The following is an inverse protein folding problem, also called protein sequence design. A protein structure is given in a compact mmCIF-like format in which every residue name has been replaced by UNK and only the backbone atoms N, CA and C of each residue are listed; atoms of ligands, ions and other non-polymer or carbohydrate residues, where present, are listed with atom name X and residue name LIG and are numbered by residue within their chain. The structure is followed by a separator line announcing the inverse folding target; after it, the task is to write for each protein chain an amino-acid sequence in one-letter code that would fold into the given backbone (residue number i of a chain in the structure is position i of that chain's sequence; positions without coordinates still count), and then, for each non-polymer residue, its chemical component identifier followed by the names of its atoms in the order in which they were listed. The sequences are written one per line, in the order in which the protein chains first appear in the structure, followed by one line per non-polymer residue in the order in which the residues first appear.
data_IF_157004692634
#
_entry.id   IF_157004692634
#
_cell.length_a   1.000
_cell.length_b   1.000
_cell.length_c   1.000
_cell.angle_alpha   90.00
_cell.angle_beta   90.00
_cell.angle_gamma   90.00
#
_symmetry.space_group_name_H-M   'P 1'
#
loop_
_entity.id
_entity.type
_entity.pdbx_description
1 polymer ?
#
# COMPACT_ATOMS: atom_id res chain seq x y z
N UNK A 1 36.24 17.79 -3.64
CA UNK A 1 35.20 18.51 -2.69
C UNK A 1 34.42 18.60 -1.25
N UNK A 2 35.45 19.23 -0.04
CA UNK A 2 35.00 18.65 0.96
C UNK A 2 33.93 19.46 1.33
N UNK A 3 32.86 18.66 1.63
CA UNK A 3 31.35 18.91 2.26
C UNK A 3 31.48 19.30 3.22
N UNK A 4 32.31 19.01 4.58
CA UNK A 4 32.73 19.69 5.69
C UNK A 4 33.19 21.45 5.60
N UNK A 5 34.18 21.38 4.89
CA UNK A 5 34.70 23.35 4.75
C UNK A 5 34.12 23.88 4.19
N UNK A 6 33.12 23.30 3.26
CA UNK A 6 31.81 24.02 2.53
C UNK A 6 30.66 24.85 3.23
N UNK A 7 30.45 23.39 4.33
CA UNK A 7 29.18 23.69 5.21
C UNK A 7 29.50 24.67 6.23
N UNK A 8 30.60 24.37 6.71
CA UNK A 8 31.46 25.77 7.84
C UNK A 8 31.72 27.04 7.05
N UNK A 9 31.71 27.29 5.77
CA UNK A 9 31.97 28.67 4.87
C UNK A 9 30.36 29.04 4.78
N UNK A 10 29.72 28.39 4.50
CA UNK A 10 28.32 28.68 4.24
C UNK A 10 27.25 28.30 5.30
N UNK A 11 28.19 28.69 6.33
CA UNK A 11 26.81 28.07 7.81
C UNK A 11 25.66 28.97 7.87
N UNK A 12 25.38 30.25 6.92
CA UNK A 12 24.00 30.31 6.74
C UNK A 12 23.28 29.30 6.21
N UNK A 13 23.31 28.82 5.28
CA UNK A 13 22.77 28.30 4.00
C UNK A 13 22.31 26.55 4.98
N UNK A 14 23.51 26.57 5.43
CA UNK A 14 23.85 24.79 6.19
C UNK A 14 22.80 24.94 7.35
N UNK A 15 22.21 26.24 8.10
CA UNK A 15 21.71 26.29 9.43
C UNK A 15 20.13 26.27 8.92
N UNK A 16 19.61 26.60 7.81
CA UNK A 16 18.47 27.40 7.08
C UNK A 16 17.94 25.64 6.59
N UNK A 17 19.35 25.19 5.92
CA UNK A 17 18.64 23.48 5.53
C UNK A 17 18.65 22.88 6.43
N UNK A 18 19.07 22.66 7.45
CA UNK A 18 18.77 22.14 9.13
C UNK A 18 17.69 22.58 9.35
N UNK A 19 17.00 23.70 9.63
CA UNK A 19 15.78 24.18 10.05
C UNK A 19 14.75 23.48 9.30
N UNK A 20 15.02 23.66 7.88
CA UNK A 20 13.62 23.05 7.04
C UNK A 20 13.70 21.95 7.10
N UNK A 21 14.83 20.68 7.44
CA UNK A 21 14.46 19.41 7.19
C UNK A 21 14.49 19.01 8.39
N UNK A 22 14.54 20.05 9.31
CA UNK A 22 13.67 19.19 10.80
C UNK A 22 12.31 19.69 11.25
N UNK A 23 11.73 20.36 10.63
CA UNK A 23 10.37 21.29 10.18
C UNK A 23 9.91 20.11 9.08
N UNK A 24 10.54 19.61 8.14
CA UNK A 24 10.02 18.81 7.05
C UNK A 24 9.67 17.40 7.83
N UNK A 25 10.72 16.63 8.79
CA UNK A 25 10.66 16.45 9.57
C UNK A 25 9.97 15.49 10.25
N UNK A 26 9.34 16.99 11.12
CA UNK A 26 8.52 17.01 12.07
C UNK A 26 7.03 17.07 11.59
N UNK A 27 6.86 17.27 10.56
CA UNK A 27 5.39 16.95 9.54
C UNK A 27 5.41 15.84 9.41
N UNK A 28 6.51 15.31 8.72
CA UNK A 28 6.50 13.60 8.41
C UNK A 28 5.63 13.03 9.71
N UNK A 29 6.37 12.84 10.62
CA UNK A 29 6.38 12.03 11.65
C UNK A 29 4.67 12.03 12.13
N UNK A 30 4.15 13.16 12.18
CA UNK A 30 3.13 13.40 12.51
C UNK A 30 2.19 13.02 11.70
N UNK A 31 2.31 12.87 10.30
CA UNK A 31 1.32 12.33 9.08
C UNK A 31 1.57 10.66 8.73
N UNK A 32 3.15 10.39 9.72
CA UNK A 32 2.86 9.05 9.56
C UNK A 32 1.73 7.96 9.99
N UNK A 33 0.98 7.43 9.00
CA UNK A 33 0.21 6.45 9.47
C UNK A 33 0.62 5.23 10.41
N UNK A 34 0.18 4.85 11.60
CA UNK A 34 0.82 3.90 12.32
C UNK A 34 -0.88 3.16 12.61
N UNK A 35 -0.81 1.89 12.52
CA UNK A 35 -1.59 1.07 12.44
C UNK A 35 -0.81 0.10 13.55
N UNK A 36 -1.54 0.03 14.38
CA UNK A 36 -1.26 -0.92 15.69
C UNK A 36 -1.67 -2.29 14.93
N UNK A 37 -2.40 -3.07 14.31
CA UNK A 37 -2.56 -4.00 14.05
C UNK A 37 -2.94 -3.56 12.25
N UNK A 38 -1.67 -3.67 11.33
CA UNK A 38 -2.04 -3.22 9.89
C UNK A 38 -3.19 -4.77 9.58
N UNK A 39 -3.97 -3.75 9.02
CA UNK A 39 -5.29 -4.67 8.34
C UNK A 39 -4.54 -5.37 6.96
N UNK A 40 -4.21 -6.75 6.69
CA UNK A 40 -4.15 -7.69 5.86
C UNK A 40 -5.29 -7.97 5.16
N UNK A 41 -5.19 -7.27 3.74
CA UNK A 41 -5.92 -7.34 2.68
C UNK A 41 -5.84 -8.82 2.61
N UNK A 42 -6.10 -9.48 2.89
CA UNK A 42 -6.71 -10.76 2.01
C UNK A 42 -7.39 -11.04 0.71
N UNK A 43 -6.63 -11.45 -0.30
CA UNK A 43 -7.13 -11.40 -1.99
C UNK A 43 -7.86 -11.98 -1.88
N UNK A 44 -9.44 -12.25 -1.86
CA UNK A 44 -10.29 -12.81 -1.86
C UNK A 44 -11.52 -12.36 -2.97
N UNK A 45 -12.22 -13.37 -3.60
CA UNK A 45 -12.88 -12.71 -4.58
C UNK A 45 -14.14 -13.78 -4.92
N UNK A 46 -15.37 -13.80 -4.00
CA UNK A 46 -16.38 -14.32 -4.37
C UNK A 46 -17.23 -13.96 -5.70
N UNK A 47 -17.20 -15.46 -6.69
CA UNK A 47 -17.65 -15.45 -7.65
C UNK A 47 -19.06 -16.02 -7.49
N UNK A 48 -20.11 -15.73 -7.83
CA UNK A 48 -21.65 -16.27 -7.54
C UNK A 48 -22.54 -16.34 -8.90
N UNK A 49 -22.91 -17.16 -8.96
CA UNK A 49 -23.62 -17.03 -9.88
C UNK A 49 -25.13 -18.11 -9.99
N UNK A 50 -26.35 -17.29 -9.95
CA UNK A 50 -27.47 -18.06 -9.65
C UNK A 50 -28.09 -18.90 -10.79
N UNK A 51 -28.05 -20.22 -10.93
CA UNK A 51 -28.67 -20.93 -12.31
C UNK A 51 -29.97 -21.52 -11.84
N UNK A 52 -31.41 -20.55 -11.79
CA UNK A 52 -32.66 -21.04 -11.26
C UNK A 52 -33.14 -22.62 -11.36
N UNK A 53 -33.35 -23.33 -10.71
CA UNK A 53 -34.34 -24.60 -11.48
C UNK A 53 -33.36 -25.97 -12.04
N UNK A 54 -31.95 -25.65 -12.30
CA UNK A 54 -31.13 -26.85 -12.21
C UNK A 54 -30.57 -27.86 -10.65
N UNK A 55 -30.35 -29.23 -11.34
CA UNK A 55 -29.85 -29.90 -9.99
C UNK A 55 -28.73 -29.68 -9.62
N UNK A 56 -28.35 -29.70 -8.32
CA UNK A 56 -26.55 -29.34 -7.55
C UNK A 56 -25.77 -29.99 -8.88
N UNK A 57 -25.81 -31.28 -9.21
CA UNK A 57 -24.81 -31.96 -10.49
C UNK A 57 -25.02 -30.96 -11.44
N UNK A 58 -26.01 -30.59 -12.00
CA UNK A 58 -25.78 -29.30 -13.24
C UNK A 58 -25.40 -28.28 -12.74
N UNK A 59 -25.61 -27.68 -12.02
CA UNK A 59 -25.12 -26.61 -11.67
C UNK A 59 -23.21 -26.72 -11.27
N UNK A 60 -22.35 -27.68 -10.68
CA UNK A 60 -21.30 -27.97 -10.88
C UNK A 60 -20.45 -28.28 -11.71
N UNK A 61 -21.25 -29.21 -12.94
CA UNK A 61 -20.63 -29.30 -14.98
C UNK A 61 -20.70 -28.25 -15.03
N UNK A 62 -21.73 -27.52 -15.84
CA UNK A 62 -22.19 -26.77 -16.36
C UNK A 62 -21.77 -25.13 -16.07
N UNK A 63 -21.39 -24.62 -15.06
CA UNK A 63 -21.10 -23.30 -14.32
C UNK A 63 -19.95 -23.39 -13.17
N UNK A 64 -19.47 -24.00 -12.66
CA UNK A 64 -18.46 -24.06 -11.41
C UNK A 64 -17.31 -24.61 -12.27
N UNK A 65 -17.32 -25.69 -12.36
CA UNK A 65 -16.22 -26.67 -13.70
C UNK A 65 -15.65 -25.49 -14.99
N UNK A 66 -16.57 -25.08 -15.31
CA UNK A 66 -16.46 -24.27 -16.58
C UNK A 66 -15.80 -23.00 -15.98
N UNK A 67 -16.09 -22.50 -15.45
CA UNK A 67 -15.61 -20.91 -14.47
C UNK A 67 -14.04 -21.40 -13.94
N UNK A 68 -14.17 -22.68 -12.93
CA UNK A 68 -12.61 -23.13 -12.35
C UNK A 68 -11.43 -23.47 -13.50
N UNK A 69 -11.96 -23.76 -14.88
CA UNK A 69 -11.38 -23.96 -15.92
C UNK A 69 -10.63 -23.29 -16.81
N UNK A 70 -11.31 -21.67 -16.54
CA UNK A 70 -11.15 -20.70 -17.24
C UNK A 70 -10.01 -19.52 -16.29
N UNK A 71 -10.49 -19.90 -15.14
CA UNK A 71 -9.21 -19.27 -14.59
C UNK A 71 -7.74 -19.78 -13.65
#
# INVERSE_FOLDING_TARGET
MNIAETSIRKSVITITLTIVIIYAGFKAFQSLPRLEDPEFTIKEAIITTPYPGASASEVEKEVTNVIEKAV
#
